data_IF_454980877197
#
_entry.id   IF_454980877197
#
_cell.length_a   1.000
_cell.length_b   1.000
_cell.length_c   1.000
_cell.angle_alpha   90.00
_cell.angle_beta   90.00
_cell.angle_gamma   90.00
#
_symmetry.space_group_name_H-M   'P 1'
#
loop_
_entity.id
_entity.type
_entity.pdbx_description
1 polymer ?
#
# COMPACT_ATOMS: atom_id res chain seq x y z
N UNK A 1 -83.83 -3.03 -20.59
CA UNK A 1 -82.86 -2.47 -20.67
C UNK A 1 -81.90 -2.70 -19.26
N UNK A 2 -80.60 -3.61 -19.55
CA UNK A 2 -79.98 -3.58 -18.04
C UNK A 2 -78.50 -3.03 -18.76
N UNK A 3 -78.31 -2.22 -18.14
CA UNK A 3 -76.72 -0.95 -18.13
C UNK A 3 -75.99 -1.74 -17.54
N UNK A 4 -74.90 -2.64 -17.94
CA UNK A 4 -73.80 -3.65 -17.15
C UNK A 4 -72.81 -2.30 -17.48
N UNK A 5 -71.88 -1.72 -16.07
CA UNK A 5 -71.06 -1.09 -16.29
C UNK A 5 -69.49 -1.53 -16.12
N UNK A 6 -68.71 -1.78 -17.15
CA UNK A 6 -67.37 -2.85 -16.92
C UNK A 6 -66.58 -1.90 -16.26
N UNK A 7 -66.00 -1.95 -15.23
CA UNK A 7 -64.90 -1.83 -14.11
C UNK A 7 -63.33 -2.17 -15.08
N UNK A 8 -63.25 -1.35 -15.66
CA UNK A 8 -61.50 -1.64 -16.23
C UNK A 8 -60.98 -1.68 -14.97
N UNK A 9 -60.12 -2.64 -14.18
CA UNK A 9 -59.18 -3.27 -13.63
C UNK A 9 -57.77 -2.59 -14.20
N UNK A 10 -57.08 -1.21 -13.79
CA UNK A 10 -55.65 -1.50 -14.52
C UNK A 10 -55.09 -2.32 -13.51
N UNK A 11 -54.56 -3.43 -13.86
CA UNK A 11 -52.92 -4.16 -13.10
C UNK A 11 -51.93 -3.46 -13.37
N UNK A 12 -51.21 -2.10 -12.49
CA UNK A 12 -50.02 -2.02 -12.88
C UNK A 12 -49.07 -3.75 -12.37
N UNK A 13 -48.45 -3.84 -13.63
CA UNK A 13 -47.16 -5.19 -13.44
C UNK A 13 -46.18 -4.18 -12.98
N UNK A 14 -46.17 -4.80 -11.67
CA UNK A 14 -44.62 -4.60 -11.23
C UNK A 14 -43.08 -5.30 -12.24
N UNK A 15 -43.12 -4.22 -12.96
CA UNK A 15 -41.92 -5.23 -13.57
C UNK A 15 -40.61 -5.49 -12.59
N UNK A 16 -39.79 -6.75 -12.16
CA UNK A 16 -39.12 -6.87 -11.13
C UNK A 16 -37.93 -5.77 -11.68
N UNK A 17 -37.38 -4.93 -10.84
CA UNK A 17 -36.32 -4.11 -11.49
C UNK A 17 -35.35 -4.92 -10.73
N UNK A 18 -34.35 -5.61 -12.28
CA UNK A 18 -32.97 -6.40 -11.93
C UNK A 18 -32.34 -5.68 -11.42
N UNK A 19 -31.14 -6.40 -10.84
CA UNK A 19 -29.68 -5.91 -10.38
C UNK A 19 -29.16 -6.21 -11.40
N UNK A 20 -28.08 -4.41 -11.52
CA UNK A 20 -26.88 -4.48 -13.07
C UNK A 20 -25.94 -4.82 -12.45
N UNK A 21 -25.79 -5.95 -13.25
CA UNK A 21 -24.02 -6.80 -13.05
C UNK A 21 -23.16 -5.93 -14.03
N UNK A 22 -22.34 -5.83 -13.22
CA UNK A 22 -20.56 -5.15 -12.87
C UNK A 22 -20.32 -6.78 -13.28
N UNK A 23 -19.10 -6.62 -14.09
CA UNK A 23 -17.97 -7.54 -14.21
C UNK A 23 -16.63 -6.70 -14.50
N UNK A 24 -15.66 -6.74 -13.92
CA UNK A 24 -14.42 -6.06 -14.24
C UNK A 24 -12.80 -6.64 -13.68
N UNK A 25 -11.97 -6.53 -13.78
CA UNK A 25 -10.70 -7.62 -13.86
C UNK A 25 -10.02 -6.72 -12.54
N UNK A 26 -9.84 -7.07 -11.95
CA UNK A 26 -8.89 -7.23 -10.47
C UNK A 26 -7.78 -7.69 -10.37
N UNK A 27 -6.78 -7.14 -10.74
CA UNK A 27 -5.47 -8.19 -10.78
C UNK A 27 -5.24 -9.19 -11.91
N UNK A 28 -5.38 -10.29 -11.30
CA UNK A 28 -5.32 -11.52 -11.85
C UNK A 28 -6.73 -12.60 -12.08
N UNK A 29 -7.17 -11.79 -11.03
CA UNK A 29 -8.89 -12.08 -10.52
C UNK A 29 -9.81 -11.19 -11.38
N UNK A 30 -10.98 -12.08 -11.49
CA UNK A 30 -12.35 -11.44 -12.18
C UNK A 30 -13.45 -11.29 -11.02
N UNK A 31 -13.76 -9.93 -10.78
CA UNK A 31 -14.87 -9.33 -9.63
C UNK A 31 -16.04 -9.57 -10.86
N UNK A 32 -16.90 -10.48 -10.09
CA UNK A 32 -18.55 -9.81 -10.59
C UNK A 32 -19.28 -9.41 -9.62
N UNK A 33 -19.83 -8.29 -9.64
CA UNK A 33 -21.14 -7.64 -8.42
C UNK A 33 -22.44 -6.83 -9.50
N UNK A 34 -23.13 -7.19 -8.18
CA UNK A 34 -24.71 -7.45 -8.07
C UNK A 34 -25.02 -5.77 -7.53
N UNK A 35 -25.61 -4.85 -8.52
CA UNK A 35 -25.60 -3.84 -7.86
C UNK A 35 -27.23 -3.39 -8.20
N UNK A 36 -28.28 -3.52 -7.08
CA UNK A 36 -29.25 -2.84 -6.92
C UNK A 36 -29.81 -1.81 -7.91
N UNK A 37 -30.89 -1.59 -8.92
CA UNK A 37 -31.18 -0.35 -9.32
C UNK A 37 -31.64 1.40 -7.93
N UNK A 38 -31.86 0.63 -7.20
CA UNK A 38 -32.20 1.62 -5.56
C UNK A 38 -30.88 1.72 -5.73
N UNK A 39 -29.72 1.04 -5.36
CA UNK A 39 -28.53 1.81 -4.93
C UNK A 39 -27.58 3.03 -6.20
N UNK A 40 -28.11 3.31 -7.22
CA UNK A 40 -27.89 4.49 -7.96
C UNK A 40 -28.78 5.38 -7.54
N UNK A 41 -27.87 5.99 -6.48
CA UNK A 41 -28.41 7.02 -5.44
C UNK A 41 -28.40 8.64 -6.40
N UNK A 42 -29.09 9.12 -6.88
CA UNK A 42 -28.17 10.97 -6.93
C UNK A 42 -28.03 11.60 -6.14
N UNK A 43 -26.89 12.21 -6.13
CA UNK A 43 -26.33 13.54 -5.87
C UNK A 43 -25.63 14.70 -6.64
N UNK A 44 -26.66 15.99 -5.87
CA UNK A 44 -25.98 17.35 -6.89
C UNK A 44 -24.84 17.14 -5.84
N UNK A 45 -24.11 17.39 -6.80
CA UNK A 45 -22.25 18.19 -5.97
C UNK A 45 -22.15 19.02 -4.62
N UNK A 46 -23.70 19.60 -4.53
CA UNK A 46 -23.93 20.29 -3.03
C UNK A 46 -23.20 19.62 -2.20
N UNK A 47 -21.84 20.21 -1.55
CA UNK A 47 -21.32 19.23 -0.17
C UNK A 47 -21.82 20.06 0.71
N UNK A 48 -22.84 19.48 1.31
CA UNK A 48 -23.00 19.88 2.84
C UNK A 48 -23.07 18.56 3.80
N UNK A 49 -23.28 18.87 5.24
CA UNK A 49 -23.32 17.57 5.91
C UNK A 49 -24.63 17.31 5.58
N UNK A 50 -25.77 18.20 5.81
CA UNK A 50 -27.52 17.51 5.30
C UNK A 50 -27.67 16.33 4.21
N UNK A 51 -26.90 17.07 3.00
CA UNK A 51 -26.89 15.95 1.76
C UNK A 51 -25.97 14.84 1.61
N UNK A 52 -25.15 14.86 2.58
CA UNK A 52 -24.36 13.13 2.73
C UNK A 52 -25.27 12.66 3.62
N UNK A 53 -25.63 13.36 4.81
CA UNK A 53 -26.67 12.58 5.40
C UNK A 53 -27.95 11.82 5.06
N UNK A 54 -28.78 12.30 3.60
CA UNK A 54 -29.41 12.17 3.04
C UNK A 54 -29.08 10.88 2.14
N UNK A 55 -27.89 11.33 1.48
CA UNK A 55 -27.11 10.44 1.06
C UNK A 55 -27.28 8.50 1.60
N UNK A 56 -26.58 8.99 2.64
CA UNK A 56 -26.48 8.09 3.69
C UNK A 56 -27.61 6.73 3.55
N UNK A 57 -28.77 7.85 4.77
CA UNK A 57 -29.82 7.20 4.69
C UNK A 57 -30.46 6.61 3.66
N UNK A 58 -30.82 7.29 2.12
CA UNK A 58 -31.07 6.26 0.92
C UNK A 58 -29.67 5.17 0.67
N UNK A 59 -28.87 5.47 0.96
CA UNK A 59 -27.92 3.73 0.50
C UNK A 59 -28.03 3.03 1.88
N UNK A 60 -28.25 3.22 2.74
CA UNK A 60 -28.66 2.22 3.72
C UNK A 60 -29.82 1.53 3.72
N UNK A 61 -31.06 1.98 3.73
CA UNK A 61 -32.81 1.47 2.92
C UNK A 61 -32.15 0.91 1.40
N UNK A 62 -31.28 0.48 1.09
CA UNK A 62 -31.10 0.05 -0.33
C UNK A 62 -30.71 -2.14 -0.15
N UNK A 63 -30.68 -2.40 -0.66
CA UNK A 63 -30.40 -4.06 -0.96
C UNK A 63 -28.65 -3.91 -1.04
N UNK A 64 -28.12 -2.76 -0.17
CA UNK A 64 -26.94 -3.20 -0.68
C UNK A 64 -26.09 -3.99 -0.07
N UNK A 65 -27.03 -5.12 1.27
CA UNK A 65 -25.38 -5.92 1.78
C UNK A 65 -25.32 -7.25 0.85
N UNK A 66 -25.73 -7.88 -0.25
CA UNK A 66 -25.15 -8.53 -1.32
C UNK A 66 -24.22 -7.80 -2.09
N UNK A 67 -23.89 -6.52 -2.40
CA UNK A 67 -22.32 -6.25 -2.89
C UNK A 67 -21.50 -5.97 -1.91
N UNK A 68 -21.95 -5.43 -0.51
CA UNK A 68 -20.98 -5.74 0.09
C UNK A 68 -20.44 -7.21 0.65
N UNK A 69 -21.27 -8.56 1.29
CA UNK A 69 -20.75 -9.31 1.45
C UNK A 69 -19.93 -9.83 -0.02
N UNK A 70 -20.30 -9.51 -1.34
CA UNK A 70 -19.50 -10.31 -2.64
C UNK A 70 -18.26 -9.91 -2.04
N UNK A 71 -17.69 -7.88 -1.61
CA UNK A 71 -16.98 -8.02 -1.91
C UNK A 71 -15.96 -8.45 -0.79
N UNK A 72 -16.24 -8.46 0.56
CA UNK A 72 -15.95 -9.48 1.46
C UNK A 72 -15.34 -11.11 1.23
N UNK A 73 -16.51 -11.28 0.60
CA UNK A 73 -16.37 -12.67 0.50
C UNK A 73 -15.16 -13.34 -1.13
N UNK A 74 -14.64 -11.92 -1.41
CA UNK A 74 -14.10 -11.74 -2.36
C UNK A 74 -12.05 -11.40 -1.75
N UNK A 75 -12.63 -10.74 -0.84
CA UNK A 75 -11.25 -10.05 0.50
C UNK A 75 -10.87 -11.35 0.89
N UNK A 76 -11.92 -12.36 1.30
CA UNK A 76 -11.25 -13.60 2.46
C UNK A 76 -10.72 -14.68 1.01
N UNK A 77 -11.14 -14.45 0.13
CA UNK A 77 -10.78 -15.80 -0.61
C UNK A 77 -9.44 -15.17 -1.64
N UNK A 78 -9.13 -14.46 -1.62
CA UNK A 78 -7.76 -13.80 -2.60
C UNK A 78 -7.38 -13.79 -1.11
N UNK A 79 -7.57 -13.16 0.53
CA UNK A 79 -6.39 -13.37 1.35
C UNK A 79 -6.03 -11.50 1.00
N UNK A 80 -6.97 -10.67 0.28
CA UNK A 80 -6.85 -9.25 0.80
C UNK A 80 -5.95 -8.38 1.74
N UNK A 81 -5.21 -7.89 2.03
CA UNK A 81 -4.73 -7.05 3.49
C UNK A 81 -5.70 -5.64 2.54
N UNK A 82 -6.02 -4.74 3.67
CA UNK A 82 -6.79 -3.80 3.78
C UNK A 82 -6.71 -2.84 2.80
N UNK A 83 -5.23 -2.01 2.72
CA UNK A 83 -4.93 -1.90 1.67
C UNK A 83 -5.49 -2.00 0.06
N UNK A 84 -5.09 -3.25 0.03
CA UNK A 84 -5.43 -4.12 -1.40
C UNK A 84 -7.43 -4.06 -1.57
N UNK A 85 -7.94 -4.18 -0.56
CA UNK A 85 -9.20 -4.08 -0.48
C UNK A 85 -9.72 -2.91 -0.63
N UNK A 86 -9.28 -1.87 -0.29
CA UNK A 86 -9.82 -0.31 -0.37
C UNK A 86 -9.48 -0.25 -1.97
N UNK A 87 -8.33 -0.85 -2.60
CA UNK A 87 -8.60 -0.53 -4.32
C UNK A 87 -9.76 -1.12 -5.10
N UNK A 88 -9.59 -2.69 -4.34
CA UNK A 88 -10.88 -3.48 -4.31
C UNK A 88 -12.62 -2.08 -4.61
N UNK A 89 -12.40 -1.47 -3.70
CA UNK A 89 -13.49 -0.82 -3.53
C UNK A 89 -13.64 0.48 -4.06
N UNK A 90 -12.58 0.70 -4.23
CA UNK A 90 -12.18 2.14 -5.50
C UNK A 90 -12.49 1.85 -6.78
N UNK A 91 -12.20 0.63 -7.21
CA UNK A 91 -12.83 -0.03 -8.40
C UNK A 91 -14.37 -0.29 -8.38
N UNK A 92 -14.46 -0.80 -7.60
CA UNK A 92 -16.06 -1.04 -7.60
C UNK A 92 -16.87 0.42 -7.43
N UNK A 93 -16.70 1.55 -6.64
CA UNK A 93 -17.13 3.09 -6.49
C UNK A 93 -16.81 3.30 -8.03
N UNK A 94 -15.64 3.30 -8.54
CA UNK A 94 -15.77 3.37 -10.20
C UNK A 94 -16.62 2.51 -11.03
N UNK A 95 -17.49 2.00 -10.95
CA UNK A 95 -18.07 1.02 -11.66
C UNK A 95 -19.81 1.92 -11.57
N UNK A 96 -20.09 1.83 -10.20
CA UNK A 96 -21.29 2.70 -10.03
C UNK A 96 -21.40 4.09 -9.79
N UNK A 97 -20.21 4.79 -9.72
CA UNK A 97 -20.50 6.00 -9.65
C UNK A 97 -18.91 6.84 -10.53
N UNK A 98 -18.43 6.76 -11.77
CA UNK A 98 -17.40 7.10 -12.14
C UNK A 98 -16.97 8.43 -11.52
N UNK A 99 -16.02 8.27 -11.26
CA UNK A 99 -14.86 9.35 -10.52
C UNK A 99 -15.19 11.03 -11.50
N UNK A 100 -14.85 10.72 -12.59
CA UNK A 100 -15.20 12.12 -13.91
C UNK A 100 -16.53 12.23 -14.08
N UNK A 101 -17.31 11.27 -13.34
CA UNK A 101 -18.95 12.00 -13.64
C UNK A 101 -18.90 12.58 -12.42
N UNK A 102 -18.92 11.95 -11.45
CA UNK A 102 -19.20 12.93 -10.10
C UNK A 102 -18.36 12.82 -8.89
N UNK A 103 -17.07 13.67 -9.04
CA UNK A 103 -16.33 13.08 -7.54
C UNK A 103 -16.75 12.69 -6.47
N UNK A 104 -18.26 13.69 -5.91
CA UNK A 104 -18.60 13.71 -4.67
C UNK A 104 -19.27 12.37 -4.20
N UNK A 105 -20.27 12.03 -5.52
CA UNK A 105 -20.40 10.68 -5.41
C UNK A 105 -19.92 9.56 -5.24
N UNK A 106 -18.65 9.66 -6.65
CA UNK A 106 -17.86 8.53 -5.85
C UNK A 106 -17.35 8.44 -4.58
N UNK A 107 -16.97 9.36 -3.97
CA UNK A 107 -16.10 9.32 -2.95
C UNK A 107 -17.40 9.05 -1.30
N UNK A 108 -18.19 9.57 -1.35
CA UNK A 108 -19.52 8.88 -0.99
C UNK A 108 -20.05 7.07 -0.78
N UNK A 109 -19.97 6.70 -2.14
CA UNK A 109 -19.55 4.98 -2.00
C UNK A 109 -18.43 4.44 -1.91
N UNK A 110 -17.55 5.40 -2.04
CA UNK A 110 -16.39 4.50 -1.42
C UNK A 110 -16.35 4.64 0.62
N UNK A 111 -16.33 5.78 0.76
CA UNK A 111 -16.91 5.68 2.42
C UNK A 111 -18.16 5.17 3.02
N UNK A 112 -19.12 4.81 1.93
CA UNK A 112 -19.85 3.62 2.31
C UNK A 112 -19.77 2.07 2.49
N UNK A 113 -18.96 1.73 1.30
CA UNK A 113 -18.41 0.57 1.38
C UNK A 113 -17.66 0.20 2.36
N UNK A 114 -16.66 1.53 2.42
CA UNK A 114 -15.66 1.02 3.61
C UNK A 114 -16.25 0.63 5.01
N UNK A 115 -16.98 2.08 5.59
CA UNK A 115 -18.26 1.63 6.77
C UNK A 115 -18.47 0.87 6.99
N UNK A 116 -19.69 -0.09 5.97
CA UNK A 116 -20.55 -1.33 5.43
C UNK A 116 -19.51 -2.60 5.78
N UNK A 117 -17.98 -2.28 5.34
CA UNK A 117 -17.27 -3.04 5.86
C UNK A 117 -16.70 -3.58 6.86
N UNK A 118 -17.46 -3.01 7.93
CA UNK A 118 -16.52 -2.96 9.18
C UNK A 118 -15.89 -1.55 9.26
N UNK A 119 -15.22 -0.76 8.71
CA UNK A 119 -13.89 0.13 9.05
C UNK A 119 -14.69 0.93 9.33
N UNK A 120 -13.78 1.84 10.38
CA UNK A 120 -14.11 2.95 10.98
C UNK A 120 -13.79 4.26 10.38
N UNK A 121 -14.48 4.55 9.62
CA UNK A 121 -14.35 5.95 8.33
C UNK A 121 -14.81 7.03 8.13
N UNK A 122 -14.60 8.40 7.93
CA UNK A 122 -15.23 9.53 8.60
C UNK A 122 -15.24 10.69 7.38
N UNK A 123 -16.28 11.51 7.16
CA UNK A 123 -16.40 12.11 6.24
C UNK A 123 -16.05 13.80 6.37
N UNK A 124 -15.53 14.67 6.06
CA UNK A 124 -15.73 16.12 6.14
C UNK A 124 -15.96 16.63 4.81
N UNK A 125 -16.83 17.89 5.06
CA UNK A 125 -17.02 18.86 3.66
C UNK A 125 -16.65 20.36 4.27
N UNK A 126 -16.22 20.75 3.32
CA UNK A 126 -15.34 22.12 3.01
C UNK A 126 -14.90 22.53 1.86
N UNK A 127 -14.98 23.83 1.68
CA UNK A 127 -14.48 24.51 0.67
C UNK A 127 -14.71 23.91 -1.10
N UNK A 128 -15.88 23.46 -1.24
CA UNK A 128 -16.25 22.44 -2.02
C UNK A 128 -15.30 21.21 -2.19
N UNK A 129 -14.88 20.70 -1.25
CA UNK A 129 -14.38 19.13 -1.40
C UNK A 129 -14.73 18.25 -0.09
N UNK A 130 -14.60 17.41 -0.65
CA UNK A 130 -15.30 16.34 0.44
C UNK A 130 -13.98 15.52 0.76
N UNK A 131 -13.84 15.29 1.95
CA UNK A 131 -12.42 14.59 2.84
C UNK A 131 -12.99 13.16 3.10
N UNK A 132 -12.03 11.94 2.84
CA UNK A 132 -12.45 10.81 3.36
C UNK A 132 -11.25 10.43 4.23
N UNK A 133 -11.81 10.42 5.33
CA UNK A 133 -10.70 10.01 6.55
C UNK A 133 -10.68 8.33 6.71
N UNK A 134 -10.26 7.29 7.48
CA UNK A 134 -10.27 6.42 8.09
C UNK A 134 -9.64 6.18 9.20
N UNK A 135 -10.10 5.59 10.13
CA UNK A 135 -9.22 5.23 11.43
C UNK A 135 -8.32 4.32 11.22
N UNK A 136 -6.66 4.37 11.92
CA UNK A 136 -5.50 3.41 11.48
C UNK A 136 -4.81 3.78 13.02
N UNK A 137 -3.94 2.90 13.38
CA UNK A 137 -2.96 2.61 14.05
C UNK A 137 -1.46 3.30 13.97
N UNK A 138 -1.14 2.81 12.68
CA UNK A 138 0.10 2.99 12.11
C UNK A 138 0.63 4.44 11.98
N UNK A 139 1.58 4.73 12.25
CA UNK A 139 2.43 6.42 12.38
C UNK A 139 2.19 6.60 10.51
N UNK A 140 1.41 7.02 10.01
CA UNK A 140 1.12 7.89 8.98
C UNK A 140 1.16 8.94 8.82
N UNK A 141 2.24 10.29 8.35
CA UNK A 141 2.25 11.20 9.20
C UNK A 141 2.70 12.14 7.78
N UNK A 142 3.14 11.81 6.40
CA UNK A 142 3.16 12.00 5.06
C UNK A 142 1.95 12.91 4.55
N UNK A 143 0.81 12.43 5.03
CA UNK A 143 -0.32 12.73 4.43
C UNK A 143 -1.27 12.99 5.64
N UNK A 144 -2.19 14.61 5.20
CA UNK A 144 -3.08 14.97 6.36
C UNK A 144 -4.48 13.86 7.42
N UNK A 145 -3.73 13.94 8.41
CA UNK A 145 -5.01 13.18 9.44
C UNK A 145 -5.29 13.97 10.94
N UNK A 146 -6.05 13.46 11.44
CA UNK A 146 -6.68 14.35 12.32
C UNK A 146 -6.64 13.09 13.48
N UNK A 147 -6.71 13.76 15.44
CA UNK A 147 -7.11 12.60 16.35
C UNK A 147 -8.19 13.00 16.82
N UNK A 148 -9.57 12.04 17.39
CA UNK A 148 -10.33 12.14 18.01
C UNK A 148 -10.32 10.75 18.89
N UNK A 149 -10.85 11.26 20.59
CA UNK A 149 -10.63 10.59 21.61
C UNK A 149 -9.66 9.00 21.47
N UNK A 150 -8.06 9.59 20.98
CA UNK A 150 -7.10 8.83 21.16
C UNK A 150 -7.08 8.24 19.64
N UNK A 151 -8.08 8.38 18.91
CA UNK A 151 -7.81 7.71 17.76
C UNK A 151 -7.26 8.17 16.38
N UNK A 152 -6.51 8.47 15.79
CA UNK A 152 -5.78 8.50 14.48
C UNK A 152 -6.96 8.48 13.54
N UNK A 153 -6.81 9.44 12.43
CA UNK A 153 -7.68 9.17 11.36
C UNK A 153 -7.37 9.92 10.07
N UNK A 154 -6.94 8.86 8.96
CA UNK A 154 -5.76 9.25 8.06
C UNK A 154 -6.75 9.75 7.13
N UNK A 155 -6.42 10.60 6.25
CA UNK A 155 -6.55 10.79 4.89
C UNK A 155 -6.65 10.27 3.70
N UNK A 156 -7.82 9.54 2.72
CA UNK A 156 -7.43 8.56 1.64
C UNK A 156 -7.34 8.88 0.76
N UNK A 157 -7.72 10.50 0.33
CA UNK A 157 -8.18 10.92 -0.98
C UNK A 157 -7.18 12.12 -0.87
N UNK A 158 -6.11 12.51 0.05
CA UNK A 158 -5.50 13.43 0.08
C UNK A 158 -5.02 13.77 -1.46
N UNK A 159 -4.47 12.19 -2.32
CA UNK A 159 -3.72 12.46 -3.20
C UNK A 159 -4.72 12.99 -5.19
N UNK A 160 -5.84 13.35 -4.25
CA UNK A 160 -7.12 13.59 -5.40
C UNK A 160 -6.90 15.15 -5.57
N UNK A 161 -6.35 16.11 -4.18
CA UNK A 161 -6.52 17.60 -4.30
C UNK A 161 -4.72 17.95 -4.40
N UNK A 162 -4.03 17.04 -3.54
CA UNK A 162 -3.16 17.92 -3.24
C UNK A 162 -2.80 19.36 -3.21
N UNK A 163 -1.98 20.28 -4.08
CA UNK A 163 -1.71 21.46 -2.93
C UNK A 163 -2.70 22.00 -3.03
N UNK A 164 -4.28 22.08 -3.28
CA UNK A 164 -5.62 22.50 -3.03
C UNK A 164 -6.29 21.62 -1.49
N UNK A 165 -5.71 21.06 -1.10
CA UNK A 165 -5.85 20.74 0.26
C UNK A 165 -5.54 21.72 1.47
N UNK A 166 -6.56 22.02 2.07
CA UNK A 166 -6.31 23.33 2.84
C UNK A 166 -6.08 22.81 4.33
N UNK A 167 -5.39 23.53 5.13
CA UNK A 167 -5.05 23.25 6.58
C UNK A 167 -6.45 23.47 7.22
N UNK A 168 -6.20 23.18 8.77
CA UNK A 168 -7.49 23.46 9.97
C UNK A 168 -8.39 24.27 9.33
N UNK A 169 -9.54 23.88 10.11
CA UNK A 169 -10.86 24.79 9.98
C UNK A 169 -11.52 25.37 8.39
N UNK A 170 -10.88 24.56 7.61
CA UNK A 170 -11.30 24.45 6.53
C UNK A 170 -12.15 23.67 5.90
N UNK A 171 -12.33 22.08 7.04
CA UNK A 171 -13.75 21.34 6.43
C UNK A 171 -14.10 20.67 7.89
N UNK A 172 -15.34 20.75 7.48
CA UNK A 172 -16.48 20.62 8.26
C UNK A 172 -16.73 19.12 8.95
N UNK A 173 -16.44 18.34 9.96
CA UNK A 173 -16.75 16.76 10.28
C UNK A 173 -18.07 16.23 9.90
N UNK A 174 -18.57 15.34 9.49
CA UNK A 174 -19.81 14.89 9.59
C UNK A 174 -20.12 13.22 10.43
N UNK A 175 -21.07 14.33 11.48
CA UNK A 175 -21.37 13.26 12.42
C UNK A 175 -22.70 12.24 11.83
N UNK A 176 -21.99 10.98 11.01
CA UNK A 176 -22.91 9.99 10.95
C UNK A 176 -22.21 8.40 11.34
N UNK A 177 -23.49 8.22 12.32
CA UNK A 177 -23.21 7.25 12.71
C UNK A 177 -23.49 5.92 12.49
N UNK A 178 -22.50 4.61 11.52
CA UNK A 178 -22.74 3.75 10.81
C UNK A 178 -22.18 2.12 12.45
N UNK A 179 -23.03 1.45 12.55
CA UNK A 179 -22.84 1.04 13.88
C UNK A 179 -22.09 -0.16 13.64
N UNK A 180 -21.57 -0.62 12.73
CA UNK A 180 -20.71 -1.64 12.22
C UNK A 180 -19.18 -1.22 12.20
N UNK A 181 -19.02 -0.13 11.70
CA UNK A 181 -17.99 0.86 11.36
C UNK A 181 -16.93 0.66 12.70
N UNK A 182 -16.53 -0.19 13.33
CA UNK A 182 -15.37 -0.56 14.40
C UNK A 182 -14.49 -0.48 14.10
N UNK A 183 -13.85 -1.18 13.16
CA UNK A 183 -12.61 -1.89 13.03
C UNK A 183 -11.46 -1.18 12.22
N UNK A 184 -10.61 -1.04 12.91
CA UNK A 184 -9.51 0.02 12.58
C UNK A 184 -8.40 -0.78 11.58
N UNK A 185 -7.96 0.28 10.00
CA UNK A 185 -7.49 0.25 9.04
C UNK A 185 -6.13 -0.53 8.93
N UNK A 186 -5.49 -1.42 8.67
CA UNK A 186 -4.32 -1.46 8.37
C UNK A 186 -3.55 -1.12 7.12
N UNK A 187 -2.47 -0.44 7.00
CA UNK A 187 -1.72 0.31 6.07
C UNK A 187 -0.90 -1.60 5.58
N UNK A 188 -0.39 -2.12 6.58
CA UNK A 188 0.06 -3.28 6.10
C UNK A 188 -0.19 -4.03 4.92
N UNK A 189 0.65 -3.89 4.01
CA UNK A 189 1.05 -5.09 2.92
C UNK A 189 1.61 -6.64 3.40
N UNK A 190 0.78 -7.38 3.81
CA UNK A 190 1.23 -8.60 4.24
C UNK A 190 1.35 -9.10 3.24
N UNK A 191 0.45 -9.33 1.67
CA UNK A 191 0.36 -10.24 0.71
C UNK A 191 0.06 -9.09 -0.58
N UNK A 192 0.99 -8.79 -1.83
CA UNK A 192 0.75 -8.86 -2.92
C UNK A 192 -0.14 -9.29 -3.64
N UNK A 193 -1.44 -8.86 -4.03
CA UNK A 193 -2.27 -9.58 -5.36
C UNK A 193 -1.31 -10.41 -6.18
N UNK A 194 -1.98 -11.43 -6.72
CA UNK A 194 -1.16 -12.13 -8.22
C UNK A 194 -1.72 -11.39 -9.26
N UNK A 195 -1.05 -11.07 -10.14
CA UNK A 195 -1.17 -10.16 -11.36
C UNK A 195 -0.99 -11.20 -12.19
N UNK A 196 -1.91 -10.56 -13.17
CA UNK A 196 -1.88 -11.45 -14.75
C UNK A 196 -0.22 -11.73 -15.51
N UNK A 197 0.01 -12.79 -15.44
CA UNK A 197 1.19 -13.47 -15.82
C UNK A 197 1.50 -13.21 -16.93
N UNK A 198 1.15 -12.93 -17.87
CA UNK A 198 1.36 -12.07 -19.45
C UNK A 198 1.63 -10.58 -19.31
N UNK A 199 1.73 -9.99 -17.85
CA UNK A 199 1.45 -8.58 -17.80
C UNK A 199 3.24 -8.55 -17.23
N UNK A 200 3.55 -9.59 -16.99
CA UNK A 200 5.22 -9.71 -16.35
C UNK A 200 6.10 -9.21 -17.69
N UNK A 201 6.98 -8.45 -17.33
CA UNK A 201 8.29 -7.95 -18.16
C UNK A 201 9.79 -8.88 -17.78
N UNK A 202 10.20 -9.00 -18.35
CA UNK A 202 11.54 -9.62 -17.90
C UNK A 202 12.70 -8.46 -17.96
N UNK A 203 13.45 -8.06 -16.57
CA UNK A 203 14.44 -7.05 -16.75
C UNK A 203 15.83 -7.98 -16.34
N UNK A 204 16.38 -7.20 -17.28
CA UNK A 204 18.07 -8.11 -16.96
C UNK A 204 18.66 -7.23 -15.93
N UNK A 205 19.00 -7.73 -14.73
CA UNK A 205 20.13 -7.06 -13.37
C UNK A 205 21.28 -7.76 -13.81
N UNK A 206 22.24 -6.93 -13.82
CA UNK A 206 23.71 -7.35 -13.36
C UNK A 206 24.46 -6.60 -12.37
N UNK A 207 25.61 -7.18 -12.01
CA UNK A 207 26.53 -6.68 -11.17
C UNK A 207 27.95 -7.09 -10.60
N UNK A 208 28.48 -6.85 -10.53
CA UNK A 208 30.41 -7.04 -10.26
C UNK A 208 30.71 -7.74 -9.28
N UNK A 209 31.19 -8.83 -8.89
CA UNK A 209 31.96 -8.93 -7.39
C UNK A 209 32.82 -9.25 -7.87
N UNK A 210 34.21 -8.63 -7.92
CA UNK A 210 35.70 -8.50 -7.66
C UNK A 210 35.65 -8.86 -9.55
N UNK A 211 36.41 -9.79 -9.79
CA UNK A 211 36.28 -10.31 -11.25
C UNK A 211 35.19 -11.18 -11.53
N UNK A 212 33.89 -11.30 -10.80
CA UNK A 212 32.76 -12.18 -11.31
C UNK A 212 31.78 -11.16 -11.54
N UNK A 213 31.34 -11.76 -12.71
CA UNK A 213 29.84 -10.68 -13.20
C UNK A 213 28.55 -11.67 -12.78
N UNK A 214 27.96 -11.06 -12.66
CA UNK A 214 26.60 -11.43 -12.19
C UNK A 214 25.33 -11.20 -12.91
N UNK A 215 24.52 -12.23 -13.74
CA UNK A 215 23.82 -11.29 -14.49
C UNK A 215 22.32 -12.58 -13.81
N UNK A 216 20.80 -11.32 -13.90
CA UNK A 216 20.00 -12.03 -13.51
C UNK A 216 19.12 -11.76 -14.66
N UNK A 217 17.45 -12.68 -14.81
CA UNK A 217 16.85 -12.36 -15.85
C UNK A 217 15.38 -12.46 -14.53
N UNK A 218 15.22 -11.26 -14.23
CA UNK A 218 14.25 -11.35 -13.34
C UNK A 218 12.44 -10.53 -13.82
N UNK A 219 11.57 -11.64 -13.39
CA UNK A 219 10.04 -11.21 -13.99
C UNK A 219 9.45 -10.00 -12.54
N UNK A 220 8.98 -8.65 -13.26
CA UNK A 220 8.54 -7.74 -13.08
C UNK A 220 7.13 -7.48 -13.40
N UNK A 221 6.05 -6.48 -12.45
CA UNK A 221 5.10 -6.12 -13.11
C UNK A 221 5.22 -5.02 -12.67
N UNK A 222 4.58 -4.44 -14.02
CA UNK A 222 4.31 -2.42 -14.01
C UNK A 222 2.90 -2.30 -13.08
N UNK A 223 1.95 -3.05 -12.82
CA UNK A 223 0.65 -3.39 -12.21
C UNK A 223 0.95 -2.71 -10.47
N UNK A 224 2.14 -2.90 -10.09
CA UNK A 224 2.53 -2.93 -8.87
C UNK A 224 2.83 -1.37 -8.54
N UNK A 225 3.27 -0.79 -9.59
CA UNK A 225 3.45 0.84 -9.68
C UNK A 225 1.96 1.37 -9.25
N UNK A 226 0.55 1.11 -9.81
CA UNK A 226 -0.18 1.66 -9.78
C UNK A 226 -0.67 0.89 -8.05
N UNK A 227 -0.68 0.60 -7.86
CA UNK A 227 -0.74 -0.44 -6.25
C UNK A 227 -0.45 0.68 -5.42
N UNK A 228 0.94 0.81 -5.20
CA UNK A 228 1.52 1.89 -4.57
C UNK A 228 1.68 3.24 -5.00
N UNK A 229 0.29 3.57 -5.89
CA UNK A 229 0.53 5.21 -6.66
C UNK A 229 0.08 5.74 -5.52
N UNK A 230 -0.78 5.87 -4.58
CA UNK A 230 -1.28 6.70 -3.56
C UNK A 230 -0.92 6.05 -2.01
N UNK A 231 -0.19 5.44 -2.38
CA UNK A 231 0.09 4.46 -0.98
C UNK A 231 1.14 5.53 -0.18
N UNK A 232 1.06 5.62 0.94
CA UNK A 232 1.46 7.05 1.66
C UNK A 232 2.73 6.19 2.25
N UNK A 233 3.44 6.93 2.78
CA UNK A 233 4.50 6.84 3.87
C UNK A 233 4.46 6.03 4.98
N UNK A 234 4.73 4.70 5.08
CA UNK A 234 4.91 4.18 6.33
C UNK A 234 6.03 4.09 7.24
N UNK A 235 5.98 3.81 7.88
CA UNK A 235 7.30 3.72 9.33
C UNK A 235 8.18 2.56 8.61
N UNK A 236 9.16 2.49 8.71
CA UNK A 236 10.44 0.99 8.21
C UNK A 236 9.87 -0.03 8.78
N UNK A 237 9.10 -0.70 9.89
CA UNK A 237 8.74 -2.17 10.27
C UNK A 237 7.64 -1.96 8.87
N UNK A 238 6.88 -1.54 8.56
CA UNK A 238 5.78 -1.90 7.81
C UNK A 238 5.87 -1.82 5.81
N UNK A 239 7.20 -1.03 5.61
CA UNK A 239 7.79 -0.80 4.74
C UNK A 239 9.04 -2.05 4.04
N UNK A 240 9.62 -1.88 4.53
CA UNK A 240 10.78 -3.23 4.89
C UNK A 240 10.21 -4.60 4.64
N UNK A 241 9.01 -4.54 5.01
CA UNK A 241 7.73 -6.27 5.20
C UNK A 241 7.28 -6.45 4.13
N UNK A 242 7.24 -5.29 3.07
CA UNK A 242 6.14 -5.53 1.48
C UNK A 242 6.72 -6.93 1.15
N UNK A 243 6.15 -7.91 0.71
CA UNK A 243 6.49 -9.15 0.08
C UNK A 243 6.56 -8.61 -1.25
N UNK A 244 7.33 -9.64 -2.33
CA UNK A 244 7.67 -9.54 -3.29
C UNK A 244 6.47 -10.28 -4.24
N UNK A 245 5.92 -10.06 -5.50
CA UNK A 245 5.06 -10.77 -6.06
C UNK A 245 5.71 -12.05 -6.44
N UNK A 246 4.29 -13.12 -7.02
CA UNK A 246 4.82 -14.63 -6.75
C UNK A 246 5.44 -14.86 -7.58
N UNK A 247 5.80 -14.06 -9.16
CA UNK A 247 6.61 -14.29 -10.19
C UNK A 247 8.13 -13.85 -10.05
N UNK A 248 7.99 -12.12 -9.41
CA UNK A 248 9.15 -11.96 -8.75
C UNK A 248 10.14 -12.71 -7.82
N UNK A 249 9.04 -12.77 -6.87
CA UNK A 249 10.23 -14.01 -5.93
C UNK A 249 10.57 -15.23 -6.72
N UNK A 250 9.77 -15.76 -7.36
CA UNK A 250 9.92 -17.23 -8.37
C UNK A 250 11.18 -17.41 -9.20
N UNK A 251 11.31 -16.03 -10.02
CA UNK A 251 12.59 -15.46 -10.56
C UNK A 251 14.18 -14.80 -9.93
N UNK A 252 14.24 -14.39 -8.86
CA UNK A 252 14.41 -13.30 -8.27
C UNK A 252 15.25 -14.60 -7.10
N UNK A 253 14.91 -15.08 -6.13
CA UNK A 253 15.24 -15.33 -4.90
C UNK A 253 15.77 -16.79 -5.31
N UNK A 254 15.35 -17.89 -5.75
CA UNK A 254 15.70 -19.16 -6.24
C UNK A 254 17.38 -18.57 -6.88
N UNK A 255 17.37 -17.96 -7.94
CA UNK A 255 18.35 -17.65 -8.58
C UNK A 255 19.74 -16.80 -7.77
N UNK A 256 19.13 -16.11 -6.53
CA UNK A 256 19.94 -15.43 -5.94
C UNK A 256 21.03 -16.51 -4.69
N UNK A 257 19.86 -17.59 -4.31
CA UNK A 257 20.62 -18.80 -3.93
C UNK A 257 20.86 -19.88 -4.49
N UNK A 258 20.89 -20.22 -5.64
CA UNK A 258 22.15 -20.62 -6.81
C UNK A 258 23.11 -19.78 -6.79
N UNK A 259 23.52 -18.63 -6.43
CA UNK A 259 24.77 -17.66 -6.57
C UNK A 259 25.54 -18.18 -4.64
N UNK A 260 24.59 -18.23 -3.82
CA UNK A 260 24.68 -18.33 -2.55
C UNK A 260 25.51 -19.73 -1.87
N UNK A 261 25.02 -20.99 -2.82
CA UNK A 261 25.64 -22.06 -2.26
C UNK A 261 26.66 -22.03 -1.98
N UNK A 262 27.10 -22.73 -0.63
CA UNK A 262 28.37 -22.88 0.96
C UNK A 262 28.94 -21.54 0.74
N UNK A 263 28.09 -20.67 0.58
CA UNK A 263 28.62 -19.48 1.04
C UNK A 263 28.05 -19.20 2.77
N UNK A 264 28.89 -19.33 3.52
CA UNK A 264 28.31 -18.76 5.39
C UNK A 264 27.45 -17.26 5.33
N UNK A 265 26.99 -17.33 6.52
CA UNK A 265 26.17 -15.62 6.91
C UNK A 265 27.00 -14.64 6.08
N UNK A 266 28.27 -14.45 6.91
CA UNK A 266 29.26 -13.71 6.59
C UNK A 266 29.19 -13.47 4.87
N UNK A 267 29.73 -14.40 4.45
CA UNK A 267 29.73 -14.40 2.61
C UNK A 267 28.71 -13.97 2.13
N UNK A 268 27.50 -14.68 2.57
CA UNK A 268 26.69 -14.45 1.68
C UNK A 268 25.66 -13.11 1.78
N UNK A 269 25.69 -12.53 3.50
CA UNK A 269 25.33 -10.80 3.42
C UNK A 269 26.11 -9.93 2.77
N UNK A 270 27.81 -10.37 2.71
CA UNK A 270 28.42 -9.83 1.63
C UNK A 270 28.20 -9.46 0.57
N UNK A 271 27.75 -10.78 -0.14
CA UNK A 271 27.30 -10.75 -1.74
C UNK A 271 26.19 -9.80 -1.58
N UNK A 272 25.06 -10.25 -0.54
CA UNK A 272 23.66 -9.60 -0.97
C UNK A 272 23.37 -8.06 -0.53
N UNK A 273 24.65 -7.40 0.14
CA UNK A 273 25.22 -6.38 0.11
C UNK A 273 25.78 -5.41 -1.18
N UNK A 274 26.50 -5.98 -1.35
CA UNK A 274 26.74 -5.73 -2.85
C UNK A 274 25.82 -6.40 -4.18
N UNK A 275 24.66 -7.11 -4.04
CA UNK A 275 23.96 -7.15 -5.16
C UNK A 275 23.29 -5.38 -4.98
N UNK A 276 22.37 -5.53 -3.92
CA UNK A 276 22.09 -3.84 -3.50
C UNK A 276 22.64 -3.01 -3.57
N UNK A 277 23.54 -2.75 -3.86
CA UNK A 277 24.95 -1.57 -3.63
C UNK A 277 24.84 -1.69 -5.60
N UNK A 278 25.46 -2.50 -6.16
CA UNK A 278 25.88 -2.65 -7.72
C UNK A 278 24.75 -2.55 -8.87
N UNK A 279 23.40 -3.62 -8.21
CA UNK A 279 22.45 -3.34 -9.41
C UNK A 279 21.93 -2.97 -9.68
N UNK A 280 21.64 -1.76 -9.47
CA UNK A 280 20.83 -0.53 -9.77
C UNK A 280 21.81 0.86 -9.86
N UNK A 281 21.20 1.64 -10.94
CA UNK A 281 21.79 3.35 -10.93
C UNK A 281 21.16 3.74 -9.35
N UNK A 282 22.49 5.01 -8.72
CA UNK A 282 21.81 5.93 -7.66
C UNK A 282 21.48 7.18 -7.99
N UNK A 283 20.17 7.43 -7.53
CA UNK A 283 19.97 9.15 -7.91
C UNK A 283 19.06 8.93 -6.70
N UNK A 284 19.06 10.24 -5.99
CA UNK A 284 18.40 10.88 -4.81
C UNK A 284 16.71 10.90 -5.11
N UNK A 285 15.57 10.72 -4.19
CA UNK A 285 14.38 10.83 -4.31
C UNK A 285 13.84 12.50 -4.86
N UNK A 286 14.32 13.39 -4.54
CA UNK A 286 13.91 14.61 -4.59
C UNK A 286 14.45 14.88 -6.60
N UNK A 287 15.37 14.24 -7.01
CA UNK A 287 15.20 13.87 -8.58
C UNK A 287 14.96 13.20 -9.36
N UNK A 288 14.54 11.90 -8.61
CA UNK A 288 13.39 10.70 -9.26
C UNK A 288 11.95 11.48 -9.19
N UNK A 289 11.45 11.70 -8.18
CA UNK A 289 10.08 11.91 -8.44
C UNK A 289 9.52 12.95 -7.44
N UNK A 290 10.57 13.70 -6.86
CA UNK A 290 10.39 15.31 -6.70
C UNK A 290 9.82 15.83 -5.27
N UNK A 291 9.59 14.42 -4.46
CA UNK A 291 9.53 14.36 -3.39
C UNK A 291 10.38 13.33 -2.40
N UNK A 292 10.08 13.12 -1.11
CA UNK A 292 10.92 11.53 -0.69
C UNK A 292 9.89 10.81 -0.75
N UNK A 293 10.11 9.33 -1.28
CA UNK A 293 9.26 8.33 -1.54
C UNK A 293 9.98 7.36 -1.72
N UNK A 294 9.57 6.38 -0.64
CA UNK A 294 9.73 4.82 -0.54
C UNK A 294 9.73 3.96 -1.12
N UNK A 295 10.05 3.25 -1.87
CA UNK A 295 9.63 2.37 -3.00
C UNK A 295 9.30 1.36 -2.68
N UNK A 296 9.80 0.11 -2.13
CA UNK A 296 9.67 -1.51 -1.73
C UNK A 296 10.60 -1.97 -2.22
N UNK A 297 10.56 -3.40 -1.62
CA UNK A 297 11.41 -4.21 -2.43
C UNK A 297 11.41 -4.96 -4.33
N UNK A 298 10.09 -4.55 -4.34
CA UNK A 298 9.92 -4.51 -5.92
C UNK A 298 10.13 -3.89 -6.60
N UNK A 299 9.43 -2.42 -6.10
CA UNK A 299 9.40 -1.20 -7.28
C UNK A 299 11.08 -0.75 -7.13
N UNK A 300 11.89 -1.24 -6.15
CA UNK A 300 13.24 -1.00 -6.26
C UNK A 300 13.74 -1.39 -6.88
N UNK A 301 13.60 -2.57 -7.40
CA UNK A 301 13.92 -3.46 -8.74
C UNK A 301 13.08 -3.53 -10.16
N UNK A 302 11.97 -2.74 -9.99
CA UNK A 302 11.33 -1.97 -10.91
C UNK A 302 12.37 -0.88 -11.59
N UNK A 303 11.93 -0.11 -10.78
CA UNK A 303 13.19 1.04 -10.95
C UNK A 303 14.52 1.34 -12.03
N UNK A 304 14.47 2.52 -12.50
CA UNK A 304 15.77 2.33 -12.97
C UNK A 304 17.27 3.17 -11.78
N UNK A 305 16.25 4.13 -11.22
CA UNK A 305 17.59 3.95 -10.24
C UNK A 305 16.57 3.43 -8.53
N UNK A 306 17.61 3.99 -7.62
CA UNK A 306 16.85 3.81 -5.97
C UNK A 306 18.27 4.57 -5.19
N UNK A 307 17.70 4.81 -4.16
CA UNK A 307 18.42 5.94 -3.02
C UNK A 307 18.55 4.70 -1.95
N UNK A 308 18.92 5.74 -0.76
CA UNK A 308 19.81 5.01 0.17
C UNK A 308 18.50 4.06 0.94
N UNK A 309 16.86 4.56 1.12
CA UNK A 309 15.62 3.85 1.67
C UNK A 309 15.28 2.57 0.70
N UNK A 310 15.57 3.06 -0.40
CA UNK A 310 14.63 1.67 -1.36
C UNK A 310 16.08 0.75 -0.99
N UNK A 311 16.96 1.21 -1.00
CA UNK A 311 18.32 0.00 -1.05
C UNK A 311 17.89 -1.11 0.05
N UNK A 312 18.38 -0.13 1.62
CA UNK A 312 18.30 -0.76 2.94
C UNK A 312 17.01 -1.57 2.93
N UNK A 313 15.54 -0.82 2.46
CA UNK A 313 14.82 -1.76 2.29
C UNK A 313 14.87 -3.29 1.46
N UNK A 314 15.61 -3.47 -0.15
CA UNK A 314 15.78 -4.41 -0.69
C UNK A 314 16.47 -5.36 0.11
N UNK A 315 18.00 -4.61 0.86
CA UNK A 315 18.86 -5.62 1.70
C UNK A 315 18.10 -6.27 2.55
N UNK A 316 17.14 -5.46 3.50
CA UNK A 316 16.52 -6.76 4.63
C UNK A 316 15.72 -7.03 3.93
N UNK A 317 15.10 -7.16 3.11
CA UNK A 317 13.79 -8.25 2.42
C UNK A 317 15.25 -9.28 2.31
N UNK A 318 16.10 -9.42 1.11
CA UNK A 318 17.29 -10.67 1.11
C UNK A 318 17.52 -11.36 2.09
N UNK A 319 17.97 -10.31 2.89
CA UNK A 319 18.77 -11.40 4.18
C UNK A 319 17.89 -11.72 5.09
N UNK A 320 16.69 -11.59 5.02
CA UNK A 320 15.58 -11.92 6.00
C UNK A 320 15.18 -13.16 4.87
N UNK A 321 14.80 -13.00 4.00
CA UNK A 321 14.05 -14.10 3.06
C UNK A 321 15.31 -15.55 2.87
N UNK A 322 16.49 -14.93 3.15
CA UNK A 322 17.83 -16.06 2.18
C UNK A 322 18.19 -16.40 3.79
N UNK A 323 18.77 -15.50 4.38
CA UNK A 323 19.10 -16.08 6.17
C UNK A 323 18.61 -15.88 7.24
N UNK A 324 17.55 -15.33 7.15
CA UNK A 324 16.78 -14.35 8.27
C UNK A 324 17.43 -14.33 9.26
N UNK A 325 18.15 -13.47 9.30
CA UNK A 325 18.84 -12.89 10.42
C UNK A 325 18.66 -11.87 11.30
N UNK A 326 19.14 -11.74 12.70
CA UNK A 326 18.58 -10.31 12.89
C UNK A 326 19.17 -9.32 12.57
N UNK A 327 18.27 -7.85 12.78
CA UNK A 327 18.64 -6.61 12.03
C UNK A 327 18.70 -5.59 12.58
N UNK A 328 19.10 -4.53 12.62
CA UNK A 328 18.54 -3.13 12.82
C UNK A 328 18.92 -2.11 12.24
N UNK A 329 18.09 -1.10 11.95
CA UNK A 329 17.96 0.26 11.00
C UNK A 329 18.52 1.25 11.62
N UNK A 330 19.52 1.45 11.40
CA UNK A 330 20.50 3.25 11.54
C UNK A 330 20.24 4.50 11.06
N UNK A 331 19.09 4.99 11.07
CA UNK A 331 18.66 6.56 10.49
C UNK A 331 19.78 7.57 11.07
N UNK A 332 20.87 7.99 10.19
CA UNK A 332 21.31 9.53 10.42
C UNK A 332 20.42 10.26 9.65
N UNK A 333 21.37 11.58 9.88
CA UNK A 333 20.19 12.63 9.51
C UNK A 333 20.43 12.84 8.05
N UNK A 334 21.52 12.31 7.37
CA UNK A 334 21.12 12.18 5.27
C UNK A 334 21.53 11.19 4.98
N UNK A 335 21.29 9.95 6.22
CA UNK A 335 21.42 8.22 5.35
C UNK A 335 20.80 7.56 6.13
N UNK A 336 20.25 6.29 5.49
CA UNK A 336 19.71 5.05 6.08
C UNK A 336 20.67 4.21 5.62
N UNK A 337 21.47 3.37 6.75
CA UNK A 337 21.83 1.80 6.73
C UNK A 337 21.24 0.96 7.39
N UNK A 338 22.20 -0.35 7.65
CA UNK A 338 21.74 -1.20 8.26
C UNK A 338 22.77 -2.13 8.96
N UNK A 339 22.40 -2.92 10.56
CA UNK A 339 23.21 -3.78 10.55
C UNK A 339 22.93 -4.85 11.34
N UNK A 340 23.76 -6.13 10.60
CA UNK A 340 23.45 -7.35 10.53
C UNK A 340 23.86 -8.15 12.25
N UNK A 341 23.12 -9.41 12.76
CA UNK A 341 24.00 -9.74 14.03
C UNK A 341 24.86 -11.17 13.35
N UNK A 342 25.51 -11.03 13.30
CA UNK A 342 26.62 -12.28 12.87
C UNK A 342 26.97 -13.19 14.77
N UNK A 343 27.12 -14.33 14.48
CA UNK A 343 27.93 -15.27 15.28
C UNK A 343 29.07 -14.47 15.46
N UNK A 344 29.88 -13.66 15.53
CA UNK A 344 30.71 -13.27 15.35
C UNK A 344 31.19 -11.94 15.25
N UNK A 345 30.88 -10.41 15.69
CA UNK A 345 31.12 -9.34 14.90
C UNK A 345 32.23 -9.22 14.13
N UNK A 346 31.76 -8.31 13.10
CA UNK A 346 32.73 -7.88 11.95
C UNK A 346 32.81 -6.83 11.99
N UNK A 347 34.22 -5.81 12.02
CA UNK A 347 34.89 -4.45 12.43
C UNK A 347 33.71 -3.73 13.08
N UNK A 348 33.55 -2.57 12.49
CA UNK A 348 32.15 -1.47 13.29
C UNK A 348 31.23 -2.32 13.72
N UNK A 349 30.65 -2.54 14.32
CA UNK A 349 29.27 -2.87 15.15
C UNK A 349 29.18 -2.14 16.31
N UNK A 350 27.78 -2.40 15.95
CA UNK A 350 26.62 -1.32 17.17
C UNK A 350 26.23 -2.42 18.64
N UNK A 351 26.23 -1.70 19.29
CA UNK A 351 25.54 -3.06 20.50
C UNK A 351 24.28 -2.13 21.03
N UNK A 352 23.52 -3.19 20.67
CA UNK A 352 21.62 -2.78 20.88
C UNK A 352 21.24 -4.29 22.10
N UNK A 353 20.48 -3.87 22.51
CA UNK A 353 19.90 -4.86 23.42
C UNK A 353 20.70 -5.90 24.03
N UNK A 354 22.03 -5.77 24.57
CA UNK A 354 22.74 -6.75 24.56
C UNK A 354 23.69 -7.63 23.44
N UNK A 355 23.69 -7.41 22.26
CA UNK A 355 23.51 -8.13 21.30
C UNK A 355 24.71 -6.94 20.13
N UNK A 356 25.92 -7.75 19.60
CA UNK A 356 26.27 -6.96 18.43
C UNK A 356 25.88 -7.22 16.80
N UNK A 357 25.51 -6.01 16.65
CA UNK A 357 25.27 -5.92 15.05
C UNK A 357 25.96 -5.21 14.35
N UNK A 358 26.96 -5.85 13.24
CA UNK A 358 27.82 -5.31 12.06
C UNK A 358 26.88 -4.69 11.40
N UNK A 359 27.84 -3.33 10.68
CA UNK A 359 27.35 -2.38 9.76
C UNK A 359 28.12 -2.97 8.61
N UNK A 360 26.14 -2.89 7.70
CA UNK A 360 25.99 -3.65 6.80
C UNK A 360 25.63 -2.25 5.51
N UNK A 361 26.59 -2.16 4.60
CA UNK A 361 26.15 -0.79 3.60
C UNK A 361 25.57 -0.57 2.35
N UNK A 362 24.13 -0.90 2.45
CA UNK A 362 23.68 -1.08 0.73
C UNK A 362 23.91 -0.40 -0.21
N UNK A 363 24.36 0.93 0.51
CA UNK A 363 24.32 2.36 -0.92
C UNK A 363 25.60 2.44 -0.93
N UNK A 364 25.49 2.85 -2.32
CA UNK A 364 27.05 3.60 -2.74
C UNK A 364 27.72 4.70 -2.00
N UNK A 365 28.89 4.45 -1.57
CA UNK A 365 29.07 5.56 -1.09
C UNK A 365 30.76 5.81 -1.54
N UNK A 366 31.32 6.69 -1.13
CA UNK A 366 32.50 7.49 -1.75
C UNK A 366 33.69 6.63 -2.08
N UNK A 367 33.49 6.07 -0.89
CA UNK A 367 34.82 5.10 -0.73
C UNK A 367 34.05 3.41 -1.03
N UNK A 368 34.79 2.36 -1.28
CA UNK A 368 34.36 0.99 -1.13
C UNK A 368 34.87 0.46 0.04
N UNK A 369 33.13 0.47 0.72
CA UNK A 369 33.06 -0.13 2.06
C UNK A 369 33.03 -1.90 2.20
N UNK A 370 33.82 -2.40 2.49
CA UNK A 370 33.79 -4.00 3.42
C UNK A 370 32.86 -4.13 4.19
N UNK A 371 31.91 -5.23 4.50
CA UNK A 371 30.85 -5.37 5.96
C UNK A 371 31.71 -4.97 7.13
N UNK A 372 31.05 -4.75 7.93
CA UNK A 372 31.48 -4.09 8.99
C UNK A 372 32.58 -2.55 9.04
N UNK A 373 32.26 -2.24 7.66
CA UNK A 373 33.12 -1.03 7.51
C UNK A 373 31.72 0.52 7.62
N UNK A 374 31.78 1.85 8.34
CA UNK A 374 31.46 2.58 8.24
C UNK A 374 32.37 4.00 7.51
N UNK A 375 31.16 4.87 6.81
CA UNK A 375 31.99 6.24 6.31
C UNK A 375 33.08 7.27 7.48
N UNK A 376 33.62 7.79 6.98
CA UNK A 376 34.26 8.83 8.76
C UNK A 376 33.45 9.63 8.64
N UNK A 377 32.62 10.17 7.56
CA UNK A 377 31.55 11.25 8.13
C UNK A 377 30.18 10.62 8.76
N UNK A 378 29.99 9.30 7.87
CA UNK A 378 28.90 8.65 9.20
C UNK A 378 29.07 8.30 10.91
N UNK A 379 30.58 8.18 10.84
CA UNK A 379 30.93 7.70 12.53
C UNK A 379 31.28 8.81 13.34
N UNK A 380 31.20 10.26 12.74
CA UNK A 380 30.91 11.31 13.76
C UNK A 380 29.37 11.80 13.59
N UNK A 381 28.68 11.06 13.12
CA UNK A 381 26.76 11.49 12.95
C UNK A 381 26.42 10.56 14.00
N UNK A 382 25.59 11.75 14.81
CA UNK A 382 24.51 10.37 15.92
C UNK A 382 23.59 9.53 14.66
N UNK A 383 22.92 8.66 15.23
CA UNK A 383 21.65 8.08 14.64
C UNK A 383 20.71 7.46 15.52
N UNK A 384 19.63 7.01 15.21
CA UNK A 384 18.46 6.35 15.62
C UNK A 384 18.36 4.95 15.30
N UNK A 385 18.42 4.50 16.02
CA UNK A 385 17.63 2.80 15.60
C UNK A 385 16.38 3.01 15.49
N UNK A 386 15.44 2.66 13.94
CA UNK A 386 14.30 3.14 13.62
C UNK A 386 13.46 1.73 13.49
N UNK A 387 14.29 0.66 13.59
CA UNK A 387 13.55 -0.81 13.51
C UNK A 387 14.30 -1.83 13.79
N UNK A 388 13.70 -2.90 14.28
CA UNK A 388 15.14 -4.31 15.15
C UNK A 388 14.14 -4.97 14.70
N UNK A 389 14.47 -5.96 13.69
CA UNK A 389 14.03 -7.35 13.41
C UNK A 389 14.79 -8.31 14.31
N UNK A 390 14.04 -9.46 14.52
CA UNK A 390 14.30 -10.44 15.19
C UNK A 390 13.34 -11.59 14.42
N UNK A 391 14.14 -12.80 13.83
CA UNK A 391 13.50 -13.90 13.29
C UNK A 391 12.11 -14.31 14.64
N UNK A 392 11.27 -14.95 14.08
CA UNK A 392 10.45 -15.28 14.85
C UNK A 392 10.15 -17.26 15.11
#
# INVERSE_FOLDING_TARGET
>A
MAFLTTLCWLTYSLQPVRAQRHDFDFYDGKVSIDVSPSFNIPFDDSLTGARVQEFYQAADQTEYRNLVNSLLDYKDKQHLNDWVYYQLVRRTAQQIAPKAENYARYTLYKWFLMCKSGYDARLAVGNNQIIFFIQNNEDISDIPFFEIDGKKYTCLNFHDYGKLFQRADAYIPIKIKVPEATNDFSYKITKLPDFVPANYIEKQLAFNDGHKAYHFNIKLNNDISDLFKNYPGVDFETYFNIPLSKETYQSLIPALKENLKGKNEKKGVDYLMRFTRYAFLYENDENNFGTEKRLSPEQTLLNKSSDCDDRVALFFYLVKEIYNLPMITLLYPTHITMAVQFERPIGDAILYNGKYYSICEPTPQAQSLALGQLSEELKKQSYQIVYHYEPR
#
